data_IF_301350533152
#
_entry.id   IF_301350533152
#
_cell.length_a   1.000
_cell.length_b   1.000
_cell.length_c   1.000
_cell.angle_alpha   90.00
_cell.angle_beta   90.00
_cell.angle_gamma   90.00
#
_symmetry.space_group_name_H-M   'P 1'
#
loop_
_entity.id
_entity.type
_entity.pdbx_description
1 polymer ?
#
# COMPACT_ATOMS: atom_id res chain seq x y z
N UNK A 1 11.47 -47.42 17.24
CA UNK A 1 11.51 -45.95 17.67
C UNK A 1 12.00 -45.16 16.82
N UNK A 2 11.41 -44.54 15.63
CA UNK A 2 12.26 -43.44 14.68
C UNK A 2 11.72 -42.54 15.29
N UNK A 3 13.32 -42.32 15.80
CA UNK A 3 13.61 -40.14 16.36
C UNK A 3 12.86 -39.43 15.20
N UNK A 4 11.71 -39.20 14.97
CA UNK A 4 11.07 -38.08 13.67
C UNK A 4 11.82 -36.66 14.15
N UNK A 5 12.97 -36.28 13.60
CA UNK A 5 13.49 -35.16 13.31
C UNK A 5 12.35 -34.52 12.97
N UNK A 6 11.44 -33.56 13.72
CA UNK A 6 11.23 -32.58 13.06
C UNK A 6 11.86 -31.45 12.68
N UNK A 7 11.86 -31.21 11.46
CA UNK A 7 12.49 -29.93 10.31
C UNK A 7 11.75 -28.98 10.76
N UNK A 8 12.07 -28.44 11.84
CA UNK A 8 10.98 -26.75 12.33
C UNK A 8 11.37 -26.49 10.46
N UNK A 9 9.57 -25.93 9.62
CA UNK A 9 9.96 -25.31 8.83
C UNK A 9 9.98 -24.49 9.70
N UNK A 10 10.67 -23.66 9.57
CA UNK A 10 10.64 -21.98 9.63
C UNK A 10 10.36 -21.32 8.36
N UNK A 11 8.86 -21.08 8.76
CA UNK A 11 8.18 -20.10 8.15
C UNK A 11 9.20 -18.98 7.27
N UNK A 12 9.38 -18.54 6.31
CA UNK A 12 10.36 -17.65 5.59
C UNK A 12 9.65 -16.23 6.10
N UNK A 13 10.89 -15.52 6.22
CA UNK A 13 11.16 -14.12 6.61
C UNK A 13 9.60 -13.33 5.91
N UNK A 14 9.62 -12.42 5.67
CA UNK A 14 8.56 -11.39 4.51
C UNK A 14 9.32 -10.71 3.97
N UNK A 15 10.71 -10.88 3.82
CA UNK A 15 11.76 -10.18 2.72
C UNK A 15 11.58 -11.48 1.43
N UNK A 16 11.67 -13.15 2.19
CA UNK A 16 12.06 -13.89 1.36
C UNK A 16 10.61 -14.17 0.68
N UNK A 17 9.62 -14.00 1.34
CA UNK A 17 8.06 -14.26 0.67
C UNK A 17 7.86 -12.78 -0.37
N UNK A 18 8.95 -11.85 -0.31
CA UNK A 18 8.61 -10.55 -1.22
C UNK A 18 9.39 -10.53 -1.98
N UNK A 19 10.23 -11.15 -2.21
CA UNK A 19 11.61 -11.60 -3.21
C UNK A 19 11.41 -10.72 -4.70
N UNK A 20 10.53 -11.35 -5.17
CA UNK A 20 10.02 -11.06 -6.34
C UNK A 20 9.49 -9.23 -6.83
N UNK A 21 8.93 -9.01 -5.47
CA UNK A 21 8.60 -7.44 -5.59
C UNK A 21 8.89 -6.65 -5.71
N UNK A 22 10.46 -6.64 -4.40
CA UNK A 22 11.57 -6.11 -4.41
C UNK A 22 12.34 -5.25 -5.40
N UNK A 23 12.36 -5.83 -6.47
CA UNK A 23 13.10 -5.05 -7.90
C UNK A 23 11.76 -4.15 -8.85
N UNK A 24 10.22 -4.77 -8.59
CA UNK A 24 9.16 -3.57 -8.94
C UNK A 24 9.08 -2.38 -8.28
N UNK A 25 9.33 -2.83 -6.58
CA UNK A 25 8.98 -1.80 -5.54
C UNK A 25 9.98 -0.50 -5.70
N UNK A 26 11.42 -1.11 -5.88
CA UNK A 26 12.65 0.07 -6.40
C UNK A 26 11.81 0.59 -8.14
N UNK A 27 12.07 0.10 -8.78
CA UNK A 27 11.12 0.17 -9.76
C UNK A 27 10.53 1.86 -9.92
N UNK A 28 9.57 1.20 -8.89
CA UNK A 28 8.79 2.52 -8.64
C UNK A 28 9.06 3.47 -7.84
N UNK A 29 10.25 3.32 -7.02
CA UNK A 29 10.85 4.52 -6.04
C UNK A 29 11.30 5.08 -7.49
N UNK A 30 12.45 4.62 -8.21
CA UNK A 30 13.40 5.40 -8.97
C UNK A 30 12.57 6.26 -10.10
N UNK A 31 11.02 5.92 -10.05
CA UNK A 31 10.51 6.57 -10.86
C UNK A 31 10.19 7.78 -10.62
N UNK A 32 9.23 7.52 -8.99
CA UNK A 32 8.99 8.70 -8.48
C UNK A 32 10.33 10.00 -8.30
N UNK A 33 11.62 9.24 -7.88
CA UNK A 33 13.02 10.17 -7.34
C UNK A 33 12.90 10.86 -8.63
N UNK A 34 13.30 9.92 -10.04
CA UNK A 34 13.58 11.02 -11.22
C UNK A 34 12.18 11.93 -11.68
N UNK A 35 11.16 11.67 -11.29
CA UNK A 35 9.99 12.92 -11.65
C UNK A 35 10.22 14.09 -10.42
N UNK A 36 11.07 13.72 -9.16
CA UNK A 36 10.72 14.43 -8.03
C UNK A 36 12.37 15.81 -8.57
N UNK A 37 13.24 15.40 -9.66
CA UNK A 37 14.10 16.47 -9.57
C UNK A 37 15.10 16.67 -8.16
N UNK A 38 14.86 15.93 -7.04
CA UNK A 38 15.73 16.19 -5.80
C UNK A 38 17.25 15.69 -6.25
N UNK A 39 17.89 16.68 -5.28
CA UNK A 39 19.10 16.63 -5.66
C UNK A 39 19.73 16.57 -3.90
N UNK A 40 20.53 15.32 -3.13
CA UNK A 40 21.16 14.22 -4.07
C UNK A 40 19.97 13.50 -4.40
N UNK A 41 19.81 12.19 -5.31
CA UNK A 41 18.52 11.46 -5.60
C UNK A 41 18.55 10.76 -4.16
N UNK A 42 16.98 10.63 -3.59
CA UNK A 42 16.80 9.59 -2.68
C UNK A 42 17.43 8.69 -2.89
N UNK A 43 17.26 7.66 -1.56
CA UNK A 43 17.68 6.03 -1.71
C UNK A 43 17.04 5.45 -0.79
N UNK A 44 16.25 4.31 -1.37
CA UNK A 44 15.19 3.45 -0.81
C UNK A 44 16.20 2.40 0.11
N UNK A 45 15.43 1.87 1.27
CA UNK A 45 16.37 1.30 1.78
C UNK A 45 15.29 -0.05 2.56
N UNK A 46 15.51 -1.51 2.02
CA UNK A 46 14.38 -2.26 2.78
C UNK A 46 14.95 -2.68 4.30
N UNK A 47 13.89 -3.11 5.14
CA UNK A 47 14.43 -3.77 6.37
C UNK A 47 13.21 -4.70 7.32
N UNK A 48 14.07 -5.64 7.31
CA UNK A 48 13.43 -6.26 8.63
C UNK A 48 12.96 -5.96 10.08
N UNK A 49 14.03 -5.15 10.26
CA UNK A 49 13.83 -4.52 11.91
C UNK A 49 12.19 -3.66 12.12
N UNK A 50 11.41 -4.41 12.90
CA UNK A 50 10.43 -3.54 13.08
C UNK A 50 10.77 -1.95 13.55
N UNK A 51 9.88 -1.12 12.86
CA UNK A 51 9.47 0.17 13.48
C UNK A 51 8.27 0.26 13.63
N UNK A 52 7.87 1.28 14.24
CA UNK A 52 6.48 2.00 14.90
C UNK A 52 6.18 2.66 13.31
N UNK A 53 6.40 3.25 12.58
CA UNK A 53 6.36 4.04 11.34
C UNK A 53 7.25 2.36 10.20
N UNK A 54 6.27 2.39 9.25
CA UNK A 54 6.13 1.07 8.64
C UNK A 54 7.37 1.34 7.37
N UNK A 55 6.45 2.56 7.37
CA UNK A 55 7.33 3.85 5.85
C UNK A 55 7.86 4.75 6.80
N UNK A 56 9.14 5.47 6.56
CA UNK A 56 10.12 6.23 6.88
C UNK A 56 10.80 7.35 6.03
N UNK A 57 10.67 8.43 6.06
CA UNK A 57 11.51 9.07 5.60
C UNK A 57 12.75 9.71 6.26
N UNK A 58 13.90 9.80 6.25
CA UNK A 58 15.21 10.79 6.78
C UNK A 58 15.09 12.35 5.66
N UNK A 59 14.55 12.95 5.95
CA UNK A 59 14.77 13.94 4.86
C UNK A 59 16.28 14.70 4.78
N UNK A 60 16.91 14.64 6.58
CA UNK A 60 18.72 15.27 6.19
C UNK A 60 19.72 13.91 5.63
N UNK A 61 19.29 12.89 5.16
CA UNK A 61 19.84 11.68 4.72
C UNK A 61 19.42 11.30 3.09
N UNK A 62 18.55 12.08 2.75
CA UNK A 62 17.66 11.71 1.58
C UNK A 62 17.00 10.08 1.39
N UNK A 63 16.65 9.74 2.73
CA UNK A 63 16.16 8.27 2.48
C UNK A 63 15.26 8.11 2.59
N UNK A 64 15.18 7.21 2.16
CA UNK A 64 13.68 6.32 3.16
C UNK A 64 13.57 5.02 3.12
N UNK A 65 12.75 4.24 4.18
CA UNK A 65 13.13 3.04 4.69
C UNK A 65 11.48 2.39 4.58
N UNK A 66 11.35 0.95 4.28
CA UNK A 66 10.55 0.86 3.91
C UNK A 66 10.64 -1.26 4.93
N UNK A 67 9.68 -1.08 5.85
CA UNK A 67 9.44 -2.16 6.30
C UNK A 67 9.14 -3.89 6.03
N UNK A 68 9.48 -4.65 5.74
CA UNK A 68 8.54 -5.86 4.78
C UNK A 68 7.36 -5.91 5.49
N UNK A 69 7.44 -5.55 7.24
CA UNK A 69 5.89 -6.08 7.95
C UNK A 69 4.95 -4.68 7.40
N UNK A 70 5.12 -3.57 6.79
CA UNK A 70 4.34 -2.44 5.95
C UNK A 70 3.54 -3.20 4.63
N UNK A 71 5.19 -4.01 3.69
CA UNK A 71 5.15 -4.45 2.91
C UNK A 71 4.17 -5.00 2.86
N UNK A 72 3.92 -6.11 3.40
CA UNK A 72 3.55 -7.41 3.65
C UNK A 72 1.48 -7.01 3.87
N UNK A 73 1.37 -6.00 5.20
CA UNK A 73 0.27 -5.35 5.53
C UNK A 73 -0.04 -4.25 4.26
N UNK A 74 0.21 -3.90 3.80
CA UNK A 74 -0.09 -3.20 2.43
C UNK A 74 -0.54 -4.15 1.59
N UNK A 75 0.22 -4.97 1.15
CA UNK A 75 -0.49 -6.19 0.03
C UNK A 75 -1.34 -6.87 0.86
N UNK A 76 -1.80 -7.25 1.99
CA UNK A 76 -2.90 -7.95 1.99
C UNK A 76 -4.50 -7.11 2.38
N UNK A 77 -3.70 -6.09 2.61
CA UNK A 77 -5.20 -4.77 2.67
C UNK A 77 -5.46 -4.71 1.05
N UNK A 78 -4.60 -4.29 -0.24
CA UNK A 78 -4.86 -4.34 -1.12
C UNK A 78 -5.55 -5.47 -1.62
N UNK A 79 -4.76 -7.12 -1.52
CA UNK A 79 -5.99 -8.55 -1.75
C UNK A 79 -7.24 -7.87 -1.41
N UNK A 80 -7.27 -7.38 0.04
CA UNK A 80 -8.51 -7.48 0.59
C UNK A 80 -9.85 -6.65 0.00
N UNK A 81 -8.97 -6.00 -0.42
CA UNK A 81 -10.26 -4.63 -1.42
C UNK A 81 -10.49 -5.36 -2.46
N UNK A 82 -9.45 -5.91 -3.52
CA UNK A 82 -9.27 -5.95 -4.77
C UNK A 82 -10.26 -7.46 -4.62
N UNK A 83 -10.46 -8.37 -3.43
CA UNK A 83 -11.80 -9.26 -3.34
C UNK A 83 -13.02 -8.41 -3.45
N UNK A 84 -12.99 -7.32 -2.48
CA UNK A 84 -14.26 -6.88 -2.19
C UNK A 84 -15.19 -5.96 -2.89
N UNK A 85 -14.16 -5.11 -3.77
CA UNK A 85 -14.60 -3.86 -4.60
C UNK A 85 -16.10 -4.47 -5.78
N UNK A 86 -16.28 -5.69 -5.96
CA UNK A 86 -17.30 -6.13 -6.77
C UNK A 86 -18.66 -6.05 -5.71
N UNK A 87 -18.43 -6.93 -4.79
CA UNK A 87 -19.78 -7.19 -3.85
C UNK A 87 -19.62 -5.57 -3.47
N UNK A 88 -18.67 -5.12 -2.91
CA UNK A 88 -19.03 -3.51 -1.78
C UNK A 88 -20.01 -2.46 -3.03
N UNK A 89 -19.34 -2.54 -4.31
CA UNK A 89 -19.88 -1.54 -5.36
C UNK A 89 -21.40 -1.99 -5.72
N UNK A 90 -21.57 -3.16 -5.49
CA UNK A 90 -22.80 -4.22 -6.25
C UNK A 90 -23.82 -4.04 -4.83
N UNK A 91 -23.56 -4.19 -3.66
CA UNK A 91 -24.27 -3.84 -2.32
C UNK A 91 -24.81 -2.55 -2.71
N UNK A 92 -24.03 -1.51 -2.66
CA UNK A 92 -24.22 0.08 -2.99
C UNK A 92 -25.17 0.81 -4.07
N UNK A 93 -24.90 -0.29 -4.76
CA UNK A 93 -25.94 -0.01 -6.28
C UNK A 93 -27.37 -0.20 -5.92
N UNK A 94 -27.22 -1.47 -5.10
CA UNK A 94 -28.86 -2.15 -4.61
C UNK A 94 -29.30 -1.54 -3.11
N UNK A 95 -28.47 -0.36 -2.42
CA UNK A 95 -29.03 -0.32 -1.36
C UNK A 95 -28.94 -0.77 -0.15
N UNK A 96 -28.30 -1.75 -0.33
CA UNK A 96 -27.54 -2.43 0.96
C UNK A 96 -26.75 -1.86 1.78
N UNK A 97 -26.92 -1.61 3.21
CA UNK A 97 -26.65 -0.84 4.18
C UNK A 97 -25.12 -2.21 4.99
N UNK A 98 -25.31 -3.42 4.34
CA UNK A 98 -24.68 -4.70 4.71
C UNK A 98 -24.09 -5.17 3.78
N UNK A 99 -22.74 -6.14 4.03
CA UNK A 99 -22.65 -7.40 3.02
C UNK A 99 -22.32 -8.39 3.96
N UNK A 100 -23.68 -9.10 3.53
CA UNK A 100 -23.01 -11.04 4.14
C UNK A 100 -22.60 -11.02 3.02
N UNK A 101 -21.53 -11.98 3.61
CA UNK A 101 -20.49 -13.28 2.76
C UNK A 101 -21.24 -14.48 2.50
N UNK A 102 -21.35 -14.80 1.55
CA UNK A 102 -21.17 -16.36 1.13
C UNK A 102 -20.21 -17.25 1.84
N UNK A 103 -20.24 -18.27 2.44
CA UNK A 103 -18.91 -19.05 3.39
C UNK A 103 -17.95 -19.68 1.95
N UNK A 104 -16.96 -19.67 2.22
CA UNK A 104 -15.87 -19.99 1.19
C UNK A 104 -15.62 -18.64 0.06
N UNK A 105 -16.59 -17.47 0.09
CA UNK A 105 -16.16 -16.66 -0.80
C UNK A 105 -15.45 -16.00 -1.13
N UNK A 106 -14.94 -15.43 -2.16
CA UNK A 106 -13.61 -14.45 -2.23
C UNK A 106 -13.64 -13.62 -1.43
N UNK A 107 -15.32 -13.02 -1.99
CA UNK A 107 -15.40 -11.67 -0.38
C UNK A 107 -15.03 -12.31 0.81
N UNK A 108 -15.45 -13.13 1.39
CA UNK A 108 -15.20 -13.36 2.98
C UNK A 108 -14.11 -13.64 2.93
N UNK A 109 -12.76 -14.37 1.58
CA UNK A 109 -11.38 -14.37 1.78
C UNK A 109 -10.60 -12.85 1.96
N UNK A 110 -11.80 -12.02 0.96
CA UNK A 110 -11.03 -10.67 1.19
C UNK A 110 -11.18 -9.68 2.61
N UNK A 111 -12.34 -10.30 3.19
CA UNK A 111 -13.02 -9.36 4.75
C UNK A 111 -10.92 -10.31 5.35
N UNK A 112 -11.07 -11.78 5.40
CA UNK A 112 -10.06 -12.13 6.08
C UNK A 112 -8.45 -11.64 5.73
N UNK A 113 -8.66 -10.89 4.79
CA UNK A 113 -7.04 -10.46 3.88
C UNK A 113 -7.20 -9.25 4.84
N UNK A 114 -8.24 -8.43 4.88
CA UNK A 114 -8.09 -6.60 6.29
C UNK A 114 -7.89 -7.20 7.25
N UNK A 115 -8.78 -8.41 8.12
CA UNK A 115 -7.81 -8.90 9.13
C UNK A 115 -6.38 -9.15 9.44
N UNK A 116 -5.57 -9.79 8.61
CA UNK A 116 -4.12 -9.96 8.85
C UNK A 116 -3.55 -9.08 8.01
N UNK A 117 -3.99 -8.64 7.38
CA UNK A 117 -3.11 -6.42 7.21
C UNK A 117 -3.40 -5.91 8.59
N UNK A 118 -3.96 -6.02 9.30
CA UNK A 118 -3.99 -5.33 10.56
C UNK A 118 -3.76 -6.37 11.33
N UNK A 119 -2.81 -7.55 11.68
CA UNK A 119 -2.63 -8.15 12.65
C UNK A 119 -1.24 -8.05 11.79
N UNK A 120 -0.68 -7.74 10.85
CA UNK A 120 0.70 -7.05 10.23
C UNK A 120 1.37 -5.89 10.47
N UNK A 121 0.40 -5.53 10.57
CA UNK A 121 0.89 -4.01 10.74
C UNK A 121 1.62 -3.52 12.42
N UNK A 122 1.53 -4.68 13.12
CA UNK A 122 1.32 -4.55 14.85
C UNK A 122 2.88 -4.66 14.79
N UNK A 123 3.54 -4.30 15.82
CA UNK A 123 4.76 -4.99 16.22
C UNK A 123 4.80 -5.82 17.27
N UNK A 124 4.35 -6.93 16.44
CA UNK A 124 4.30 -8.40 17.57
C UNK A 124 4.84 -9.20 16.16
N UNK A 125 5.58 -10.38 16.39
CA UNK A 125 6.33 -11.04 15.90
C UNK A 125 5.45 -12.07 14.91
N UNK A 126 4.06 -11.51 14.54
CA UNK A 126 3.28 -12.13 13.79
C UNK A 126 3.91 -12.31 12.55
N UNK A 127 3.86 -13.93 11.92
CA UNK A 127 4.41 -14.37 10.83
C UNK A 127 3.46 -14.35 9.43
N UNK A 128 3.97 -14.46 8.61
CA UNK A 128 2.92 -14.52 7.49
C UNK A 128 1.91 -16.13 7.63
N UNK A 129 0.45 -15.81 8.09
CA UNK A 129 -0.39 -16.99 8.46
C UNK A 129 -0.47 -17.92 6.95
N UNK A 130 -0.08 -19.50 6.97
CA UNK A 130 -0.13 -20.47 6.01
C UNK A 130 -1.15 -20.40 4.86
N UNK A 131 -2.38 -20.13 5.84
CA UNK A 131 -4.08 -20.04 5.48
C UNK A 131 -4.51 -19.16 4.35
N UNK A 132 -3.38 -18.09 4.16
CA UNK A 132 -3.56 -17.29 3.32
C UNK A 132 -3.08 -16.84 1.88
N UNK A 133 -3.69 -17.08 0.92
CA UNK A 133 -2.77 -17.14 -0.38
C UNK A 133 -1.22 -16.28 -0.53
N UNK A 134 -0.22 -17.13 -0.62
CA UNK A 134 1.52 -16.09 -0.94
C UNK A 134 1.23 -14.68 -2.08
N UNK A 135 2.24 -14.48 -1.48
CA UNK A 135 2.15 -13.05 -3.03
C UNK A 135 3.10 -13.82 -3.98
N UNK A 136 2.16 -14.27 -4.87
CA UNK A 136 2.80 -14.37 -6.23
C UNK A 136 2.66 -13.51 -7.75
N UNK A 137 3.73 -13.20 -8.15
CA UNK A 137 3.68 -12.06 -9.41
C UNK A 137 3.49 -13.23 -10.63
N UNK A 138 3.50 -14.49 -10.66
CA UNK A 138 3.28 -15.47 -11.90
C UNK A 138 1.90 -15.95 -11.86
N UNK A 139 0.88 -16.05 -10.50
CA UNK A 139 -0.36 -16.35 -10.83
C UNK A 139 -1.02 -15.41 -11.59
N UNK A 140 -1.56 -16.35 -12.95
CA UNK A 140 -2.78 -15.53 -13.99
C UNK A 140 -4.10 -15.26 -13.32
N UNK A 141 -4.24 -15.62 -11.63
CA UNK A 141 -5.45 -15.18 -10.74
C UNK A 141 -5.67 -13.61 -11.11
N UNK A 142 -5.63 -13.11 -12.37
CA UNK A 142 -5.88 -11.40 -12.14
C UNK A 142 -6.09 -11.02 -10.79
N UNK A 143 -5.02 -10.58 -10.11
CA UNK A 143 -4.76 -10.07 -9.03
C UNK A 143 -5.38 -9.18 -8.84
N UNK A 144 -6.49 -8.08 -8.42
CA UNK A 144 -7.08 -7.17 -8.89
C UNK A 144 -6.14 -6.27 -7.35
N UNK A 145 -5.94 -6.75 -6.59
CA UNK A 145 -5.18 -6.65 -4.96
C UNK A 145 -3.66 -6.14 -5.66
N UNK A 146 -3.10 -6.55 -6.57
CA UNK A 146 -1.55 -6.17 -6.59
C UNK A 146 -1.21 -5.04 -7.19
N UNK A 147 -2.41 -4.68 -8.40
CA UNK A 147 -2.77 -3.22 -9.30
C UNK A 147 -2.95 -2.54 -7.83
N UNK A 148 -4.05 -2.90 -7.01
CA UNK A 148 -3.64 -1.62 -5.84
C UNK A 148 -2.62 -1.63 -4.58
N UNK A 149 -1.67 -2.87 -4.57
CA UNK A 149 -0.48 -2.57 -4.12
C UNK A 149 0.18 -1.72 -4.70
N UNK A 150 0.63 -2.14 -5.82
CA UNK A 150 1.59 -1.39 -6.51
C UNK A 150 1.60 0.16 -6.54
N UNK A 151 -0.06 0.29 -6.67
CA UNK A 151 -0.59 1.75 -6.78
C UNK A 151 -0.54 2.94 -5.44
N UNK A 152 -0.74 1.81 -4.42
CA UNK A 152 -0.72 2.39 -3.01
C UNK A 152 0.53 2.46 -2.44
N UNK A 153 1.20 1.78 -2.67
CA UNK A 153 2.86 1.71 -2.25
C UNK A 153 3.29 3.20 -3.37
N UNK A 154 3.56 3.38 -5.09
CA UNK A 154 3.45 4.10 -5.25
C UNK A 154 3.13 5.44 -4.62
N UNK A 155 2.15 5.75 -4.10
CA UNK A 155 1.48 6.63 -3.31
C UNK A 155 2.58 6.86 -1.91
N UNK A 156 2.47 6.12 -1.57
CA UNK A 156 3.84 5.87 -0.20
C UNK A 156 4.63 6.69 -0.30
N UNK A 157 5.66 5.81 -1.29
CA UNK A 157 7.22 6.45 -1.48
C UNK A 157 6.85 7.92 -2.19
N UNK A 158 6.07 7.93 -3.01
CA UNK A 158 5.98 9.77 -2.98
C UNK A 158 5.77 10.21 -2.21
N UNK A 159 4.47 10.13 -1.42
CA UNK A 159 4.77 11.09 -0.04
C UNK A 159 5.94 11.50 0.94
N UNK A 160 6.57 10.18 0.63
CA UNK A 160 7.64 10.22 1.87
C UNK A 160 9.29 11.05 0.70
N UNK A 161 9.22 10.54 -0.34
CA UNK A 161 10.21 11.69 -1.51
C UNK A 161 9.57 13.10 -1.09
N UNK A 162 8.23 12.74 -1.24
CA UNK A 162 7.82 14.49 -1.27
C UNK A 162 7.91 15.40 0.49
N UNK A 163 8.54 14.54 1.27
CA UNK A 163 9.20 15.35 2.31
C UNK A 163 10.55 15.80 2.41
N UNK A 164 10.73 15.04 1.50
CA UNK A 164 12.72 15.34 0.63
C UNK A 164 12.69 16.29 0.07
N UNK A 165 11.89 16.56 -0.89
CA UNK A 165 11.63 17.12 -1.86
C UNK A 165 11.23 18.92 -1.32
N UNK A 166 10.04 18.59 -0.55
CA UNK A 166 9.72 20.10 -0.05
C UNK A 166 11.06 20.65 1.24
N UNK A 167 12.20 19.90 1.38
CA UNK A 167 13.06 20.31 2.54
C UNK A 167 12.67 20.20 3.86
N UNK A 168 11.86 19.35 4.19
CA UNK A 168 11.15 19.20 5.38
C UNK A 168 12.37 18.73 6.49
N UNK A 169 12.52 19.29 7.81
CA UNK A 169 13.97 18.86 8.88
C UNK A 169 13.29 17.18 9.66
N UNK A 170 14.33 16.97 10.24
CA UNK A 170 14.48 15.59 11.00
C UNK A 170 13.97 16.14 12.37
N UNK A 171 13.91 17.29 12.68
CA UNK A 171 13.53 18.10 14.02
C UNK A 171 11.63 17.85 14.57
N UNK A 172 11.67 18.02 15.93
CA UNK A 172 10.71 17.97 16.65
C UNK A 172 9.67 18.85 16.28
N UNK A 173 9.25 19.19 16.03
CA UNK A 173 7.91 20.38 15.51
C UNK A 173 6.44 20.54 16.18
N UNK A 174 5.95 21.73 16.30
CA UNK A 174 4.43 22.24 16.71
C UNK A 174 3.69 21.16 15.84
N UNK A 175 2.60 20.89 16.40
CA UNK A 175 1.89 20.09 15.94
C UNK A 175 0.93 20.61 14.68
N UNK A 176 0.96 22.04 14.36
CA UNK A 176 0.67 23.12 13.23
C UNK A 176 1.49 22.84 12.05
N UNK A 177 3.13 22.62 12.33
CA UNK A 177 3.61 22.74 11.53
C UNK A 177 3.90 20.90 10.70
N UNK A 178 3.42 19.87 11.87
CA UNK A 178 3.69 18.59 11.24
C UNK A 178 2.80 18.45 10.12
N UNK A 179 1.13 18.78 10.89
CA UNK A 179 -0.25 19.01 10.11
C UNK A 179 0.08 19.11 8.56
N UNK A 180 1.11 20.60 8.72
CA UNK A 180 1.55 20.84 6.79
C UNK A 180 2.63 21.13 6.43
N UNK A 181 3.28 19.91 6.94
CA UNK A 181 4.23 19.22 6.32
C UNK A 181 3.75 17.74 5.66
N UNK A 182 2.63 17.09 6.46
CA UNK A 182 2.10 16.30 5.88
C UNK A 182 1.35 16.09 4.82
N UNK A 183 0.37 17.01 4.98
CA UNK A 183 -0.43 17.84 3.82
C UNK A 183 0.27 18.58 2.63
N UNK A 184 1.79 18.90 2.58
CA UNK A 184 2.30 19.02 1.73
C UNK A 184 3.25 17.65 1.02
N UNK A 185 3.46 16.67 1.56
CA UNK A 185 3.53 15.70 1.60
C UNK A 185 2.76 15.01 0.56
N UNK A 186 1.22 14.76 0.64
CA UNK A 186 0.26 14.39 0.36
C UNK A 186 -0.29 15.09 -1.02
N UNK A 187 0.04 16.13 -1.08
CA UNK A 187 -0.24 17.06 -2.35
C UNK A 187 0.83 16.75 -2.84
N UNK A 188 2.34 16.55 -2.92
CA UNK A 188 2.91 15.66 -4.17
C UNK A 188 2.77 14.84 -4.47
N UNK A 189 2.64 13.93 -3.41
CA UNK A 189 2.54 12.56 -3.68
C UNK A 189 0.88 12.15 -4.73
N UNK A 190 -0.19 12.82 -4.41
CA UNK A 190 -1.61 12.89 -5.26
C UNK A 190 -0.64 13.43 -6.78
N UNK A 191 -0.31 14.18 -6.54
CA UNK A 191 0.43 14.86 -8.24
C UNK A 191 1.08 13.99 -8.54
N UNK A 192 2.56 13.00 -8.35
CA UNK A 192 2.91 12.23 -8.99
C UNK A 192 2.09 10.69 -9.22
N UNK A 193 1.24 10.47 -8.63
CA UNK A 193 0.34 9.48 -9.23
C UNK A 193 -0.70 9.48 -9.80
N UNK A 194 -1.87 10.97 -9.88
CA UNK A 194 -2.90 11.14 -10.32
C UNK A 194 -2.54 11.83 -11.69
N UNK A 195 -0.88 12.84 -11.68
CA UNK A 195 -1.08 13.80 -12.71
C UNK A 195 -2.01 14.72 -13.09
N UNK A 196 -1.78 15.74 -13.96
CA UNK A 196 -3.28 16.65 -14.21
C UNK A 196 -4.38 16.33 -14.43
N UNK A 197 -5.29 16.40 -13.78
CA UNK A 197 -6.66 15.53 -13.43
C UNK A 197 -7.71 15.90 -14.88
N UNK A 198 -7.62 15.45 -15.71
CA UNK A 198 -8.95 16.22 -16.69
C UNK A 198 -9.98 15.39 -17.12
N UNK A 199 -10.88 15.66 -16.27
CA UNK A 199 -11.81 14.91 -16.11
C UNK A 199 -12.68 15.04 -17.57
N UNK A 200 -13.23 14.41 -18.48
CA UNK A 200 -14.04 14.95 -19.43
C UNK A 200 -15.27 15.83 -19.33
N UNK A 201 -15.02 16.87 -19.59
CA UNK A 201 -16.26 17.85 -19.00
C UNK A 201 -17.73 17.58 -19.74
N UNK A 202 -17.40 16.68 -21.01
CA UNK A 202 -18.70 16.45 -22.09
C UNK A 202 -19.31 14.72 -21.67
N UNK A 203 -18.84 14.45 -21.24
CA UNK A 203 -19.54 13.26 -20.59
C UNK A 203 -21.04 13.14 -20.37
N UNK A 204 -21.67 12.27 -20.78
CA UNK A 204 -23.55 12.56 -20.52
C UNK A 204 -23.34 11.32 -18.97
N UNK A 205 -24.58 11.76 -18.66
CA UNK A 205 -24.79 10.76 -17.57
C UNK A 205 -25.44 8.76 -18.51
N UNK A 206 -24.20 7.78 -17.65
CA UNK A 206 -24.97 6.69 -18.22
C UNK A 206 -23.89 6.25 -19.26
N UNK A 207 -22.64 6.87 -20.02
CA UNK A 207 -21.68 6.55 -20.71
C UNK A 207 -20.50 5.84 -19.79
N UNK A 208 -20.58 4.89 -20.83
CA UNK A 208 -18.97 4.08 -20.10
C UNK A 208 -17.91 4.81 -19.85
N UNK A 209 -17.12 5.30 -19.23
CA UNK A 209 -15.67 5.78 -18.88
C UNK A 209 -14.36 5.02 -20.13
N UNK A 210 -13.84 5.92 -20.62
CA UNK A 210 -12.60 5.95 -21.19
C UNK A 210 -11.92 4.54 -20.54
N UNK A 211 -10.93 3.98 -21.04
CA UNK A 211 -9.80 3.46 -20.20
C UNK A 211 -9.13 4.16 -19.65
N UNK A 212 -8.82 5.47 -19.85
CA UNK A 212 -8.02 6.21 -19.39
C UNK A 212 -8.51 6.89 -18.27
N UNK A 213 -9.73 7.01 -18.01
CA UNK A 213 -10.36 7.54 -16.80
C UNK A 213 -10.75 6.30 -16.15
N UNK A 214 -10.73 5.13 -16.33
CA UNK A 214 -10.92 3.70 -15.68
C UNK A 214 -9.16 3.52 -14.78
N UNK A 215 -8.46 3.76 -15.72
CA UNK A 215 -7.05 3.65 -14.89
C UNK A 215 -6.81 5.08 -14.41
N UNK A 216 -7.14 5.95 -14.32
CA UNK A 216 -7.38 7.43 -13.88
C UNK A 216 -7.98 7.25 -12.24
N UNK A 217 -9.31 6.55 -12.24
CA UNK A 217 -10.02 5.94 -11.15
C UNK A 217 -9.44 4.93 -10.30
N UNK A 218 -8.94 3.97 -10.82
CA UNK A 218 -8.26 3.29 -10.13
C UNK A 218 -6.93 3.82 -9.28
N UNK A 219 -6.11 4.38 -10.04
CA UNK A 219 -4.90 5.35 -9.24
C UNK A 219 -5.80 6.05 -7.77
N UNK A 220 -6.82 6.85 -8.52
CA UNK A 220 -7.20 7.50 -7.35
C UNK A 220 -7.61 6.48 -6.04
N UNK A 221 -8.44 5.11 -6.40
CA UNK A 221 -8.82 4.32 -5.56
C UNK A 221 -7.78 3.81 -4.58
N UNK A 222 -6.33 3.36 -5.43
CA UNK A 222 -5.77 2.65 -5.16
C UNK A 222 -4.73 4.19 -4.09
N UNK A 223 -4.80 5.42 -4.64
CA UNK A 223 -3.93 6.50 -3.68
C UNK A 223 -4.80 6.77 -2.25
N UNK A 224 -6.19 6.62 -2.62
CA UNK A 224 -7.16 6.40 -0.94
C UNK A 224 -7.09 5.31 -0.01
N UNK A 225 -6.41 3.87 -0.93
CA UNK A 225 -6.25 3.10 -0.12
C UNK A 225 -4.59 3.25 0.91
N UNK A 226 -4.02 3.81 0.08
CA UNK A 226 -2.70 4.26 0.69
C UNK A 226 -3.11 5.30 1.94
N UNK A 227 -3.83 6.13 1.55
CA UNK A 227 -3.91 7.01 2.69
C UNK A 227 -4.58 6.35 4.18
N UNK A 228 -6.00 5.38 3.27
CA UNK A 228 -7.00 4.99 4.69
C UNK A 228 -5.74 3.75 5.02
N UNK A 229 -4.91 3.46 4.78
CA UNK A 229 -3.86 2.17 5.43
C UNK A 229 -3.01 2.99 6.18
N UNK A 230 -2.32 4.45 5.97
CA UNK A 230 -1.52 4.85 6.73
C UNK A 230 -2.06 5.46 7.73
N UNK A 231 -3.45 5.91 7.51
CA UNK A 231 -4.47 6.36 8.92
C UNK A 231 -4.81 5.36 10.01
N UNK A 232 -4.82 3.95 9.14
CA UNK A 232 -5.72 2.96 10.20
C UNK A 232 -4.12 2.81 10.90
N UNK A 233 -3.06 2.41 10.53
CA UNK A 233 -2.16 1.45 10.81
C UNK A 233 -0.59 2.27 11.23
N UNK A 234 -0.81 3.58 10.59
CA UNK A 234 0.65 4.45 10.95
C UNK A 234 0.45 5.50 12.02
N UNK A 235 -0.93 5.34 12.11
CA UNK A 235 -1.06 6.89 12.83
C UNK A 235 -1.49 6.28 14.56
N UNK A 236 -0.65 5.83 14.86
CA UNK A 236 -1.03 5.28 16.34
C UNK A 236 0.42 6.20 16.91
N UNK A 237 0.27 7.09 17.02
CA UNK A 237 0.69 8.36 17.91
C UNK A 237 -0.28 8.49 18.96
N UNK A 238 0.12 7.45 20.10
CA UNK A 238 -0.21 7.38 21.64
C UNK A 238 0.72 7.16 22.34
#
# INVERSE_FOLDING_TARGET
MEDGTFVGDTLPNFSDLFIGYEARIQAIFDRVVAASSVNPPPKLQFTDAHSSMLFKCKPSEASVTADWHGIASLWAMSQGVGRLCAAMFNARRSGQARLDFEESSEAELGYHFIHEARALAKPRGHRWNTYFPKPDLQSDRLVAGDVFFFRAIEWILAHEVGHIASGHDDRAWTAQQSRDEEREADRFATSCVIGGLVADPGRQPGEKPSQDEIKLKRRAIAAGLGLVWVTIYEDTRT
#
